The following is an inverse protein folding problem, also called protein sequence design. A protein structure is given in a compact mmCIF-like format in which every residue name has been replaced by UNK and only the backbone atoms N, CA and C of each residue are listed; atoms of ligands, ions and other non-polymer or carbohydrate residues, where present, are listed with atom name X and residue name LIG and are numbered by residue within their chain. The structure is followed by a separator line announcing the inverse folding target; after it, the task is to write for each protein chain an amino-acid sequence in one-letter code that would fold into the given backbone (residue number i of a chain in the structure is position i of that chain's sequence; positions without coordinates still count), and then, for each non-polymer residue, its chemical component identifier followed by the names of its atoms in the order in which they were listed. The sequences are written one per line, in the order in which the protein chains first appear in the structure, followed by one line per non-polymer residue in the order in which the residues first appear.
data_IF_009301014110
#
_entry.id   IF_009301014110
#
_cell.length_a   1.000
_cell.length_b   1.000
_cell.length_c   1.000
_cell.angle_alpha   90.00
_cell.angle_beta   90.00
_cell.angle_gamma   90.00
#
_symmetry.space_group_name_H-M   'P 1'
#
loop_
_entity.id
_entity.type
_entity.pdbx_description
1 polymer ?
#
# COMPACT_ATOMS: atom_id res chain seq x y z
N UNK A 1 41.53 -52.70 21.12
CA UNK A 1 41.07 -51.37 20.55
C UNK A 1 40.09 -51.00 20.39
N UNK A 2 39.00 -50.19 21.20
CA UNK A 2 38.21 -49.44 21.24
C UNK A 2 37.13 -49.81 20.26
N UNK A 3 35.96 -49.83 20.79
CA UNK A 3 34.42 -49.79 20.23
C UNK A 3 34.10 -48.19 20.60
N UNK A 4 33.30 -47.94 19.54
CA UNK A 4 32.62 -46.96 19.96
C UNK A 4 32.19 -45.41 19.33
N UNK A 5 31.29 -44.89 19.14
CA UNK A 5 30.31 -43.55 18.32
C UNK A 5 30.90 -43.17 17.70
N UNK A 6 30.03 -41.96 16.83
CA UNK A 6 29.43 -41.19 16.47
C UNK A 6 28.64 -41.45 15.37
N UNK A 7 27.67 -41.78 14.94
CA UNK A 7 26.10 -41.03 15.37
C UNK A 7 25.69 -40.28 14.70
N UNK A 8 24.99 -39.93 14.19
CA UNK A 8 24.15 -39.24 13.39
C UNK A 8 24.15 -38.30 12.05
N UNK A 9 23.75 -38.61 11.10
CA UNK A 9 23.42 -38.05 10.19
C UNK A 9 22.50 -37.01 10.76
N UNK A 10 22.95 -35.44 10.76
CA UNK A 10 23.00 -34.93 11.38
C UNK A 10 21.90 -34.13 10.65
N UNK A 11 20.24 -34.06 10.65
CA UNK A 11 19.40 -34.08 9.46
C UNK A 11 19.39 -32.55 10.34
N UNK A 12 20.28 -31.84 8.76
CA UNK A 12 20.24 -30.48 8.95
C UNK A 12 18.95 -30.07 8.45
N UNK A 13 18.00 -30.41 9.75
CA UNK A 13 16.88 -29.60 9.71
C UNK A 13 16.83 -28.65 9.25
N UNK A 14 17.11 -27.79 8.01
CA UNK A 14 17.09 -26.23 7.69
C UNK A 14 15.63 -25.89 8.93
N UNK A 15 16.16 -25.29 9.48
CA UNK A 15 15.62 -24.57 10.92
C UNK A 15 14.43 -23.74 9.87
N UNK A 16 13.05 -24.13 9.79
CA UNK A 16 12.01 -23.14 9.55
C UNK A 16 12.50 -21.81 9.09
N UNK A 17 12.45 -21.35 8.02
CA UNK A 17 12.65 -20.17 7.68
C UNK A 17 12.23 -18.90 8.33
N UNK A 18 13.19 -18.65 9.16
CA UNK A 18 12.74 -17.19 10.12
C UNK A 18 11.56 -16.66 9.27
N UNK A 19 10.60 -16.46 10.22
CA UNK A 19 9.22 -15.87 9.54
C UNK A 19 9.77 -14.24 8.89
N UNK A 20 9.43 -14.13 7.99
CA UNK A 20 9.75 -13.01 7.28
C UNK A 20 9.79 -11.67 8.28
N UNK A 21 10.79 -11.22 8.61
CA UNK A 21 10.22 -9.46 9.29
C UNK A 21 10.32 -8.80 8.63
N UNK A 22 8.74 -8.20 8.66
CA UNK A 22 8.71 -7.42 8.25
C UNK A 22 9.25 -5.86 8.32
N UNK A 23 10.01 -5.39 7.22
CA UNK A 23 11.16 -4.92 6.80
C UNK A 23 10.61 -3.08 6.51
N UNK A 24 9.82 -1.96 7.11
CA UNK A 24 9.70 -1.47 6.30
C UNK A 24 10.60 -0.11 5.79
N UNK A 25 10.53 0.12 4.47
CA UNK A 25 11.45 1.18 3.92
C UNK A 25 10.61 2.50 3.70
N UNK A 26 10.72 3.49 3.87
CA UNK A 26 10.48 4.96 4.00
C UNK A 26 10.98 5.76 2.96
N UNK A 27 10.28 7.01 2.08
CA UNK A 27 10.58 7.89 1.68
C UNK A 27 10.23 8.77 1.77
N UNK A 28 10.62 10.21 1.57
CA UNK A 28 9.78 10.87 1.86
C UNK A 28 10.10 12.24 0.70
N UNK A 29 8.99 13.20 1.14
CA UNK A 29 9.26 14.69 -0.03
C UNK A 29 9.64 15.38 0.78
N UNK A 30 10.49 16.84 0.42
CA UNK A 30 11.34 17.70 0.80
C UNK A 30 10.89 18.22 1.97
N UNK A 31 9.30 18.35 2.22
CA UNK A 31 8.67 19.44 3.07
C UNK A 31 8.62 17.89 4.22
N UNK A 32 8.73 16.77 4.32
CA UNK A 32 9.07 15.64 5.59
C UNK A 32 8.20 14.92 5.27
N UNK A 33 6.95 15.06 4.48
CA UNK A 33 5.78 13.91 4.35
C UNK A 33 6.17 12.58 3.69
N UNK A 34 5.52 11.34 4.12
CA UNK A 34 6.00 10.70 3.48
C UNK A 34 5.50 10.21 1.61
N UNK A 35 6.19 9.94 1.21
CA UNK A 35 6.26 10.14 -0.32
C UNK A 35 5.72 8.32 -0.67
N UNK A 36 6.41 7.52 -0.03
CA UNK A 36 6.07 6.19 -0.44
C UNK A 36 6.50 5.08 0.89
N UNK A 37 5.80 4.46 1.26
CA UNK A 37 6.06 3.14 2.13
C UNK A 37 5.97 1.72 1.11
N UNK A 38 6.84 1.19 1.92
CA UNK A 38 6.70 -0.59 1.92
C UNK A 38 7.65 -1.45 2.20
N UNK A 39 7.52 -2.76 2.13
CA UNK A 39 8.72 -4.02 2.80
C UNK A 39 9.65 -3.79 1.78
N UNK A 40 11.02 -3.70 2.22
CA UNK A 40 12.37 -3.03 1.34
C UNK A 40 12.75 -5.23 1.00
N UNK A 41 12.30 -6.21 1.30
CA UNK A 41 12.50 -7.22 1.43
C UNK A 41 11.82 -8.04 0.13
N UNK A 42 10.43 -6.93 -0.13
CA UNK A 42 9.57 -7.21 -1.28
C UNK A 42 10.35 -6.38 -2.69
N UNK A 43 11.04 -7.15 -3.73
CA UNK A 43 11.29 -6.44 -4.84
C UNK A 43 9.88 -5.77 -5.84
N UNK A 44 9.20 -6.76 -5.84
CA UNK A 44 8.00 -7.01 -7.19
C UNK A 44 7.30 -5.21 -7.02
N UNK A 45 7.17 -4.59 -6.16
CA UNK A 45 6.46 -3.18 -5.86
C UNK A 45 5.08 -3.43 -5.60
N UNK A 46 4.57 -4.66 -5.66
CA UNK A 46 3.32 -5.02 -5.11
C UNK A 46 2.45 -4.77 -3.80
N UNK A 47 3.48 -4.53 -2.91
CA UNK A 47 3.08 -3.82 -1.30
C UNK A 47 3.81 -2.47 -1.01
N UNK A 48 4.54 -1.86 -2.13
CA UNK A 48 4.63 -0.67 -2.16
C UNK A 48 3.15 0.13 -1.79
N UNK A 49 3.18 1.07 -1.19
CA UNK A 49 1.92 2.28 -1.11
C UNK A 49 2.71 3.65 -1.26
N UNK A 50 2.37 4.56 -2.53
CA UNK A 50 2.75 5.90 -2.92
C UNK A 50 1.62 6.81 -2.21
N UNK A 51 1.75 7.62 -1.96
CA UNK A 51 1.23 8.79 -1.60
C UNK A 51 1.53 10.31 -1.91
N UNK A 52 0.55 11.15 -2.25
CA UNK A 52 0.62 12.66 -2.41
C UNK A 52 -0.37 13.65 -1.87
N UNK A 53 0.57 14.54 -1.74
CA UNK A 53 -0.01 15.65 -0.59
C UNK A 53 0.18 16.56 -1.46
N UNK A 54 -0.84 17.81 -0.82
CA UNK A 54 -0.78 19.09 -1.49
C UNK A 54 -0.16 19.75 -0.76
N UNK A 55 0.21 21.36 -0.60
CA UNK A 55 1.03 22.25 -0.45
C UNK A 55 1.11 22.58 0.99
N UNK A 56 -0.51 22.30 1.34
CA UNK A 56 -1.05 22.21 3.05
C UNK A 56 -0.65 21.07 3.51
N UNK A 57 0.08 20.15 2.89
CA UNK A 57 1.02 18.62 3.36
C UNK A 57 -0.33 17.65 3.64
N UNK A 58 -1.73 18.13 3.08
CA UNK A 58 -2.90 17.35 3.24
C UNK A 58 -2.52 16.07 2.09
N UNK A 59 -3.13 14.83 2.60
CA UNK A 59 -2.78 13.84 1.84
C UNK A 59 -4.33 13.71 0.82
N UNK A 60 -3.85 14.05 -0.77
CA UNK A 60 -4.94 13.58 -1.78
C UNK A 60 -4.97 12.23 -2.37
N UNK A 61 -3.98 11.50 -2.40
CA UNK A 61 -4.04 10.41 -2.85
C UNK A 61 -3.35 9.48 -2.20
N UNK A 62 -3.65 8.11 -2.33
CA UNK A 62 -2.90 6.77 -1.61
C UNK A 62 -3.00 5.48 -2.07
N UNK A 63 -2.05 5.16 -3.48
CA UNK A 63 -1.68 3.85 -3.94
C UNK A 63 -1.41 2.56 -3.43
N UNK A 64 -1.61 1.82 -3.72
CA UNK A 64 -1.25 0.52 -3.80
C UNK A 64 -0.77 -0.37 -4.69
N UNK A 65 0.56 -0.82 -4.83
CA UNK A 65 1.20 -1.56 -6.36
C UNK A 65 2.32 -0.86 -7.40
N UNK A 66 2.18 -0.84 -7.92
CA UNK A 66 3.10 -0.21 -8.94
C UNK A 66 2.07 0.33 -10.07
N UNK A 67 2.35 1.34 -10.98
CA UNK A 67 1.28 1.81 -11.61
C UNK A 67 0.82 1.32 -12.66
N UNK A 68 1.83 0.00 -13.28
CA UNK A 68 1.29 -0.58 -14.12
C UNK A 68 0.33 -1.91 -13.94
N UNK A 69 -0.19 -1.75 -12.39
CA UNK A 69 -0.82 -2.99 -12.04
C UNK A 69 -1.62 -2.39 -10.52
N UNK A 70 -2.09 -1.28 -10.80
CA UNK A 70 -2.59 -0.90 -9.26
C UNK A 70 -3.90 -1.69 -8.54
N UNK A 71 -3.44 -2.20 -7.39
CA UNK A 71 -4.23 -2.71 -6.27
C UNK A 71 -5.38 -2.00 -5.88
N UNK A 72 -4.68 -1.12 -5.40
CA UNK A 72 -5.99 -0.20 -4.56
C UNK A 72 -5.50 1.41 -4.61
N UNK A 73 -6.66 2.39 -5.00
CA UNK A 73 -6.08 3.35 -4.90
C UNK A 73 -7.78 4.41 -4.15
N UNK A 74 -6.84 5.45 -3.70
CA UNK A 74 -7.99 6.05 -2.57
C UNK A 74 -7.23 7.60 -3.09
N UNK A 75 -8.75 8.38 -3.52
CA UNK A 75 -7.99 9.70 -3.91
C UNK A 75 -9.16 10.38 -3.01
N UNK A 76 -8.69 11.95 -2.36
CA UNK A 76 -9.33 12.07 -0.94
C UNK A 76 -9.53 13.78 -1.47
N UNK A 77 -10.75 14.57 -1.06
CA UNK A 77 -10.91 16.06 -1.81
C UNK A 77 -11.03 16.56 0.03
N UNK A 78 -10.71 17.86 -0.41
CA UNK A 78 -10.75 18.45 1.07
C UNK A 78 -11.59 19.79 0.34
N UNK A 79 -12.60 20.45 1.40
CA UNK A 79 -13.23 21.81 1.52
C UNK A 79 -12.43 22.80 1.84
N UNK A 80 -12.89 23.79 1.04
CA UNK A 80 -12.12 25.26 1.65
C UNK A 80 -11.65 25.09 3.05
N UNK A 81 -12.15 24.73 3.96
CA UNK A 81 -12.06 24.99 5.52
C UNK A 81 -10.81 24.03 6.17
N UNK A 82 -10.48 22.40 5.04
CA UNK A 82 -9.96 21.39 5.08
C UNK A 82 -10.35 20.53 5.68
N UNK A 83 -11.98 20.29 6.04
CA UNK A 83 -12.43 19.04 5.99
C UNK A 83 -12.52 18.31 4.82
N UNK A 84 -12.57 16.65 5.13
CA UNK A 84 -12.25 15.69 4.04
C UNK A 84 -13.98 15.70 3.06
N UNK A 85 -14.26 16.33 2.07
CA UNK A 85 -15.16 15.57 1.63
C UNK A 85 -15.43 13.70 1.56
N UNK A 86 -16.18 13.77 2.15
CA UNK A 86 -16.74 12.55 2.52
C UNK A 86 -17.65 12.04 1.16
N UNK A 87 -17.36 11.68 -0.04
CA UNK A 87 -18.57 11.40 -1.00
C UNK A 87 -19.13 10.29 -0.30
N UNK A 88 -20.41 10.62 -0.25
CA UNK A 88 -21.95 9.26 -0.38
C UNK A 88 -21.34 8.15 -1.18
N UNK A 89 -20.74 7.28 -0.43
CA UNK A 89 -20.17 5.88 -1.18
C UNK A 89 -21.50 5.34 -1.78
N UNK A 90 -22.10 5.27 -2.98
CA UNK A 90 -22.86 4.29 -3.50
C UNK A 90 -21.95 3.70 -4.95
N UNK A 91 -21.80 1.86 -4.00
CA UNK A 91 -21.03 1.19 -4.47
C UNK A 91 -21.23 1.01 -5.97
N UNK A 92 -20.77 0.89 -7.24
CA UNK A 92 -21.00 0.58 -8.33
C UNK A 92 -20.17 -0.79 -8.19
N UNK A 93 -21.02 -2.06 -8.35
CA UNK A 93 -21.09 -2.96 -9.11
C UNK A 93 -20.38 -3.15 -10.34
N UNK A 94 -19.47 -3.08 -10.60
CA UNK A 94 -18.77 -3.71 -12.32
C UNK A 94 -19.63 -3.29 -13.45
N UNK A 95 -19.54 -2.64 -14.03
CA UNK A 95 -19.46 -2.44 -16.07
C UNK A 95 -21.39 -2.31 -15.82
N UNK A 96 -21.55 -1.12 -16.28
CA UNK A 96 -22.57 -0.64 -17.55
C UNK A 96 -22.13 0.85 -17.42
N UNK A 97 -22.19 1.41 -18.91
CA UNK A 97 -22.20 2.73 -19.27
C UNK A 97 -23.13 4.02 -18.23
N UNK A 98 -21.84 4.90 -17.56
CA UNK A 98 -22.21 6.01 -17.11
C UNK A 98 -22.70 6.56 -18.37
N UNK A 99 -24.11 6.74 -19.04
CA UNK A 99 -24.52 8.54 -19.33
C UNK A 99 -24.53 9.57 -18.27
N UNK A 100 -23.66 10.31 -18.04
CA UNK A 100 -24.19 11.22 -17.26
C UNK A 100 -25.27 12.17 -17.33
N UNK A 101 -26.29 12.08 -16.43
CA UNK A 101 -27.44 12.61 -16.02
C UNK A 101 -27.16 13.94 -14.83
N UNK A 102 -26.62 14.75 -14.53
CA UNK A 102 -26.66 15.47 -13.86
C UNK A 102 -28.04 16.20 -13.57
N UNK A 103 -29.19 16.33 -11.92
CA UNK A 103 -30.19 17.22 -11.72
C UNK A 103 -29.51 18.46 -11.71
N UNK A 104 -29.61 19.84 -12.69
CA UNK A 104 -29.38 20.95 -12.19
C UNK A 104 -30.19 21.33 -11.46
N UNK A 105 -29.62 22.00 -9.92
CA UNK A 105 -30.20 22.81 -8.92
C UNK A 105 -30.18 23.94 -9.58
N UNK A 106 -30.79 24.78 -9.43
CA UNK A 106 -30.87 26.38 -10.09
C UNK A 106 -30.63 26.74 -8.51
N UNK A 107 -30.37 28.30 -8.40
CA UNK A 107 -30.38 29.06 -7.48
C UNK A 107 -31.63 29.45 -6.48
#
# INVERSE_FOLDING_TARGET
MNWMRDERAGCLTQGAPAPALLNLGYTYYAKGQIRQVGDTAVTDGTQKEKYTCDDLQRLLTAQRGPDTNIQRKYSYDYDRFGARWVPCVRWSLTKLTAIYLWPRFSQ
#
